data_IF_563747270535
#
_entry.id   IF_563747270535
#
_cell.length_a   1.000
_cell.length_b   1.000
_cell.length_c   1.000
_cell.angle_alpha   90.00
_cell.angle_beta   90.00
_cell.angle_gamma   90.00
#
_symmetry.space_group_name_H-M   'P 1'
#
loop_
_entity.id
_entity.type
_entity.pdbx_description
1 polymer ?
#
# COMPACT_ATOMS: atom_id res chain seq x y z
N UNK A 1 -9.65 -11.76 16.40
CA UNK A 1 -8.15 -12.10 16.24
C UNK A 1 -8.04 -11.22 14.82
N UNK A 2 -7.25 -10.25 14.38
CA UNK A 2 -7.11 -9.86 13.30
C UNK A 2 -6.45 -10.87 12.46
N UNK A 3 -6.66 -11.55 11.34
CA UNK A 3 -5.58 -12.49 10.44
C UNK A 3 -4.25 -11.87 9.58
N UNK A 4 -4.12 -11.07 10.13
CA UNK A 4 -2.61 -10.28 9.49
C UNK A 4 -1.31 -11.35 8.79
N UNK A 5 -1.40 -12.14 7.93
CA UNK A 5 -0.53 -12.44 7.50
C UNK A 5 1.27 -11.60 8.15
N UNK A 6 2.16 -12.10 8.67
CA UNK A 6 3.58 -11.01 8.84
C UNK A 6 4.25 -11.28 7.70
N UNK A 7 3.90 -11.89 6.70
CA UNK A 7 5.02 -12.40 5.42
C UNK A 7 3.76 -11.86 4.43
N UNK A 8 4.70 -12.00 2.87
CA UNK A 8 3.70 -11.84 1.89
C UNK A 8 2.75 -12.70 1.91
N UNK A 9 1.35 -12.34 1.11
CA UNK A 9 0.63 -13.19 0.71
C UNK A 9 0.63 -14.43 -0.39
N UNK A 10 0.42 -15.30 -0.11
CA UNK A 10 0.45 -16.50 -1.34
C UNK A 10 0.40 -15.89 -2.80
N UNK A 11 -0.38 -14.93 -2.83
CA UNK A 11 -0.94 -14.33 -4.12
C UNK A 11 0.04 -13.12 -4.52
N UNK A 12 0.75 -12.98 -4.31
CA UNK A 12 2.19 -12.04 -4.40
C UNK A 12 3.55 -12.79 -4.66
N UNK A 13 3.40 -12.96 -5.96
CA UNK A 13 4.63 -13.64 -6.38
C UNK A 13 6.12 -12.82 -6.16
N UNK A 14 7.27 -13.97 -5.72
CA UNK A 14 8.25 -13.80 -5.57
C UNK A 14 8.89 -12.46 -6.18
N UNK A 15 8.92 -12.78 -8.01
CA UNK A 15 9.61 -12.18 -8.65
C UNK A 15 8.89 -10.67 -8.84
N UNK A 16 7.61 -10.72 -7.75
CA UNK A 16 7.52 -9.13 -7.94
C UNK A 16 7.57 -8.41 -6.47
N UNK A 17 8.46 -9.28 -5.47
CA UNK A 17 9.30 -8.67 -4.56
C UNK A 17 10.48 -8.45 -4.83
N UNK A 18 10.60 -9.29 -5.98
CA UNK A 18 12.25 -8.91 -6.22
C UNK A 18 12.40 -7.59 -6.91
N UNK A 19 11.27 -7.53 -8.03
CA UNK A 19 11.22 -6.53 -9.04
C UNK A 19 10.67 -4.46 -8.35
N UNK A 20 9.83 -4.76 -6.95
CA UNK A 20 10.32 -4.02 -5.94
C UNK A 20 11.42 -3.53 -5.12
N UNK A 21 12.04 -4.56 -4.96
CA UNK A 21 12.93 -4.42 -3.88
C UNK A 21 14.35 -2.82 -3.90
N UNK A 22 14.38 -2.33 -5.03
CA UNK A 22 14.82 -1.71 -5.64
C UNK A 22 14.23 -0.33 -5.07
N UNK A 23 13.15 0.05 -6.08
CA UNK A 23 12.30 0.86 -5.27
C UNK A 23 12.03 1.16 -3.58
N UNK A 24 11.45 -0.21 -3.38
CA UNK A 24 11.43 -0.40 -1.50
C UNK A 24 12.89 0.61 -1.01
N UNK A 25 14.10 -0.17 -1.23
CA UNK A 25 15.44 0.12 -0.78
C UNK A 25 15.48 1.86 -0.75
N UNK A 26 15.33 2.39 -1.95
CA UNK A 26 15.28 4.04 -2.14
C UNK A 26 14.30 4.75 -1.54
N UNK A 27 13.21 4.25 -1.17
CA UNK A 27 11.91 5.74 -0.61
C UNK A 27 11.98 5.16 0.62
N UNK A 28 12.62 3.73 1.53
CA UNK A 28 12.84 3.56 2.63
C UNK A 28 14.24 4.63 2.90
N UNK A 29 14.99 4.61 2.45
CA UNK A 29 16.29 5.58 2.13
C UNK A 29 15.92 7.31 2.84
N UNK A 30 14.85 7.71 1.46
CA UNK A 30 14.43 9.15 1.16
C UNK A 30 13.66 9.61 2.06
N UNK A 31 12.99 8.96 3.05
CA UNK A 31 12.01 9.18 4.23
C UNK A 31 12.12 8.68 5.67
N UNK A 32 13.35 8.09 5.62
CA UNK A 32 13.97 7.68 6.30
C UNK A 32 12.89 6.31 7.40
N UNK A 33 12.09 5.82 6.77
CA UNK A 33 11.40 4.61 7.40
C UNK A 33 11.80 3.41 7.39
N UNK A 34 11.77 2.67 8.50
CA UNK A 34 12.63 1.62 8.81
C UNK A 34 11.75 0.16 8.29
N UNK A 35 12.36 -0.64 8.43
CA UNK A 35 11.60 -2.19 7.89
C UNK A 35 10.79 -2.73 9.28
N UNK A 36 11.29 -2.24 10.65
CA UNK A 36 10.29 -2.31 11.75
C UNK A 36 8.95 -1.24 11.67
N UNK A 37 8.27 -0.55 11.17
CA UNK A 37 7.53 0.01 10.73
C UNK A 37 6.53 -0.36 9.90
N UNK A 38 7.58 -1.14 8.61
CA UNK A 38 6.78 -1.78 7.36
C UNK A 38 6.16 -3.04 8.03
N UNK A 39 7.40 -3.56 9.28
CA UNK A 39 6.43 -5.42 9.43
C UNK A 39 5.76 -4.78 11.11
N UNK A 40 5.37 -4.01 11.26
CA UNK A 40 4.00 -3.31 12.52
C UNK A 40 3.06 -2.91 11.32
N UNK A 41 3.12 -2.32 10.57
CA UNK A 41 1.61 -2.26 9.21
C UNK A 41 1.35 -3.51 8.51
N UNK A 42 2.04 -4.51 8.73
CA UNK A 42 2.16 -5.91 8.08
C UNK A 42 1.37 -6.40 9.28
N UNK A 43 2.00 -6.70 10.01
CA UNK A 43 1.09 -7.10 11.75
C UNK A 43 -0.16 -6.60 11.78
N UNK A 44 -0.70 -5.43 11.22
CA UNK A 44 -1.78 -4.48 11.21
C UNK A 44 -2.07 -3.37 12.17
N UNK A 45 -0.82 -3.29 12.38
CA UNK A 45 -0.29 -1.63 13.07
C UNK A 45 -0.28 -1.05 12.50
N UNK A 46 -1.46 0.31 12.04
CA UNK A 46 -1.10 1.14 10.78
C UNK A 46 -0.60 2.66 11.62
N UNK A 47 0.69 2.75 12.02
CA UNK A 47 0.77 3.66 12.62
C UNK A 47 0.64 5.04 11.68
N UNK A 48 0.30 6.20 12.42
CA UNK A 48 0.10 8.06 11.73
C UNK A 48 1.48 8.34 11.88
N UNK A 49 2.66 7.88 10.91
CA UNK A 49 4.09 8.23 10.91
C UNK A 49 4.42 9.29 9.27
N UNK A 50 4.90 10.09 9.69
CA UNK A 50 5.12 10.76 8.25
C UNK A 50 6.08 10.17 7.23
N UNK A 51 7.68 9.61 7.85
CA UNK A 51 7.92 8.56 7.20
C UNK A 51 7.38 7.71 6.35
N UNK A 52 6.64 6.54 6.96
CA UNK A 52 5.87 5.38 6.57
C UNK A 52 4.49 5.96 5.40
N UNK A 53 4.02 7.22 5.42
CA UNK A 53 3.07 7.50 4.44
C UNK A 53 3.77 8.14 3.23
N UNK A 54 4.78 8.74 3.50
CA UNK A 54 5.41 9.11 2.02
C UNK A 54 6.16 7.74 1.44
N UNK A 55 6.80 6.88 2.17
CA UNK A 55 7.03 5.94 1.96
C UNK A 55 6.15 4.95 0.88
N UNK A 56 4.51 4.93 1.69
CA UNK A 56 3.82 4.26 0.65
C UNK A 56 3.45 5.17 -0.88
N UNK A 57 3.62 6.47 -0.54
CA UNK A 57 3.80 7.46 -1.32
C UNK A 57 4.63 6.94 -2.60
N UNK A 58 5.87 7.31 -2.37
CA UNK A 58 7.14 7.13 -3.10
C UNK A 58 6.93 6.18 -4.06
N UNK A 59 6.29 4.28 -3.06
CA UNK A 59 6.21 3.53 -3.45
C UNK A 59 5.05 3.31 -4.66
N UNK A 60 3.89 4.03 -4.70
CA UNK A 60 3.16 4.24 -5.58
C UNK A 60 3.37 5.04 -7.13
N UNK A 61 4.25 5.66 -6.17
CA UNK A 61 4.51 6.64 -7.41
C UNK A 61 5.46 5.94 -8.31
N UNK A 62 6.23 5.30 -7.77
CA UNK A 62 7.42 5.06 -8.58
C UNK A 62 7.05 3.23 -9.51
N UNK A 63 5.85 2.97 -9.29
CA UNK A 63 4.71 2.16 -10.21
C UNK A 63 3.55 3.27 -10.92
N UNK A 64 3.86 3.99 -10.89
CA UNK A 64 2.69 4.88 -11.62
C UNK A 64 1.29 4.92 -11.45
N UNK A 65 1.34 4.22 -9.90
CA UNK A 65 -0.08 4.46 -8.97
C UNK A 65 -0.34 5.36 -8.43
N UNK A 66 0.27 6.60 -8.28
CA UNK A 66 -0.24 7.93 -8.17
C UNK A 66 -0.89 8.60 -9.50
N UNK A 67 -1.36 9.41 -9.39
CA UNK A 67 -2.08 10.85 -10.45
C UNK A 67 -0.86 12.04 -10.66
N UNK A 68 -0.68 12.85 -11.14
CA UNK A 68 0.16 13.82 -11.03
C UNK A 68 -0.60 15.28 -9.87
N UNK A 69 -1.86 14.78 -9.35
CA UNK A 69 -2.29 15.45 -8.25
C UNK A 69 -1.91 14.37 -6.60
N UNK A 70 -1.47 13.39 -6.90
CA UNK A 70 -1.53 12.53 -5.73
C UNK A 70 -2.55 11.70 -5.30
N UNK A 71 -3.47 11.53 -6.03
CA UNK A 71 -4.40 10.43 -6.12
C UNK A 71 -4.01 9.08 -6.32
N UNK A 72 -4.29 8.27 -5.91
CA UNK A 72 -4.64 6.37 -6.20
C UNK A 72 -5.22 6.37 -7.39
N UNK A 73 -4.52 5.58 -8.65
CA UNK A 73 -4.85 5.28 -9.69
C UNK A 73 -5.33 3.72 -9.68
N UNK A 74 -6.67 4.15 -8.98
CA UNK A 74 -7.55 2.71 -8.48
C UNK A 74 -7.57 1.70 -10.08
N UNK A 75 -8.07 1.81 -11.12
CA UNK A 75 -7.67 0.93 -12.09
C UNK A 75 -6.55 0.44 -12.52
N UNK A 76 -5.33 1.08 -12.49
CA UNK A 76 -4.05 0.51 -12.44
C UNK A 76 -4.02 -0.25 -11.41
N UNK A 77 -4.16 -0.36 -10.18
CA UNK A 77 -4.00 -1.14 -9.04
C UNK A 77 -4.45 -2.31 -9.13
N UNK A 78 -5.62 -2.57 -9.43
CA UNK A 78 -6.22 -3.56 -10.18
C UNK A 78 -5.56 -4.65 -11.27
N UNK A 79 -5.07 -3.79 -11.62
CA UNK A 79 -4.41 -4.55 -13.05
C UNK A 79 -3.27 -5.81 -11.96
N UNK A 80 -2.51 -4.89 -10.83
CA UNK A 80 -1.82 -5.92 -10.15
C UNK A 80 -2.32 -7.20 -8.79
N UNK A 81 -3.69 -6.97 -8.93
CA UNK A 81 -4.30 -7.98 -8.39
C UNK A 81 -4.55 -9.44 -9.25
N UNK A 82 -3.93 -10.69 -8.82
CA UNK A 82 -5.08 -11.60 -9.43
C UNK A 82 -6.19 -11.62 -10.00
N UNK A 83 -6.74 -12.43 -11.08
CA UNK A 83 -8.01 -12.34 -11.33
C UNK A 83 -9.59 -12.60 -9.80
N UNK A 84 -9.21 -13.32 -9.47
CA UNK A 84 -9.93 -14.28 -8.49
C UNK A 84 -10.12 -12.96 -7.38
N UNK A 85 -9.23 -11.68 -6.99
CA UNK A 85 -9.39 -10.82 -6.10
C UNK A 85 -9.89 -9.45 -6.98
N UNK A 86 -10.42 -9.36 -8.27
CA UNK A 86 -10.24 -8.08 -8.96
C UNK A 86 -11.34 -7.69 -8.36
N UNK A 87 -12.14 -8.18 -8.82
CA UNK A 87 -13.93 -8.02 -8.23
C UNK A 87 -14.11 -7.47 -6.79
N UNK A 88 -13.66 -8.42 -5.76
CA UNK A 88 -13.13 -7.65 -4.39
C UNK A 88 -12.55 -6.29 -4.42
N UNK A 89 -11.21 -6.48 -4.92
CA UNK A 89 -10.71 -5.14 -5.19
C UNK A 89 -11.20 -3.77 -5.42
N UNK A 90 -11.65 -4.08 -6.24
CA UNK A 90 -13.11 -3.28 -7.08
C UNK A 90 -14.00 -2.41 -6.02
N UNK A 91 -14.58 -3.39 -5.50
CA UNK A 91 -15.77 -3.38 -4.18
C UNK A 91 -14.76 -1.77 -3.46
N UNK A 92 -13.83 -2.36 -2.81
CA UNK A 92 -12.74 -1.75 -1.87
C UNK A 92 -12.23 -0.58 -2.19
N UNK A 93 -11.74 -0.52 -3.92
CA UNK A 93 -11.52 0.82 -4.01
C UNK A 93 -12.18 1.76 -4.48
N UNK A 94 -13.16 1.39 -4.99
CA UNK A 94 -14.56 2.22 -5.04
C UNK A 94 -14.80 2.71 -3.50
N UNK A 95 -14.64 2.29 -2.47
CA UNK A 95 -15.09 2.68 -1.37
C UNK A 95 -13.52 3.36 -0.88
N UNK A 96 -12.77 3.02 -1.58
CA UNK A 96 -11.50 3.86 -0.66
C UNK A 96 -10.67 4.51 -1.38
N UNK A 97 -10.23 4.41 -2.42
CA UNK A 97 -9.40 5.48 -3.19
C UNK A 97 -9.25 6.73 -3.39
N UNK A 98 -10.31 7.22 -3.13
CA UNK A 98 -10.27 8.49 -2.84
C UNK A 98 -10.69 9.54 -1.87
N UNK A 99 -9.41 9.92 -1.38
CA UNK A 99 -9.08 10.21 0.35
C UNK A 99 -8.92 11.57 0.38
N UNK A 100 -9.64 12.98 1.70
CA UNK A 100 -8.49 13.88 1.70
C UNK A 100 -7.28 14.00 1.98
N UNK A 101 -6.45 14.75 2.29
CA UNK A 101 -5.21 15.24 2.66
C UNK A 101 -4.39 16.28 2.37
N UNK A 102 -3.48 16.27 3.11
CA UNK A 102 -2.49 17.46 2.85
C UNK A 102 -1.93 17.68 1.56
N UNK A 103 -1.20 16.28 1.60
CA UNK A 103 -0.69 16.26 0.12
C UNK A 103 -0.78 14.34 -0.14
N UNK A 104 0.05 14.16 -1.20
CA UNK A 104 -0.28 12.86 -1.62
C UNK A 104 0.48 11.96 -0.57
N UNK A 105 1.27 12.07 0.10
CA UNK A 105 1.63 11.25 1.45
C UNK A 105 0.43 10.89 2.10
N UNK A 106 -0.27 12.08 2.89
CA UNK A 106 -1.50 11.86 3.90
C UNK A 106 -2.50 11.09 3.11
N UNK A 107 -2.76 11.63 1.59
CA UNK A 107 -3.78 10.94 1.02
C UNK A 107 -3.69 9.50 0.72
N UNK A 108 -2.58 9.37 0.71
CA UNK A 108 -2.01 7.30 0.16
C UNK A 108 -2.29 6.90 2.17
N UNK A 109 -1.93 7.46 2.89
CA UNK A 109 -2.10 6.73 3.98
C UNK A 109 -3.55 6.68 4.87
N UNK A 110 -4.67 7.66 3.95
CA UNK A 110 -5.81 7.65 4.58
C UNK A 110 -6.33 6.27 3.58
N UNK A 111 -5.52 6.26 2.68
CA UNK A 111 -6.88 5.06 1.68
C UNK A 111 -6.20 4.13 2.03
N UNK A 112 -4.96 3.74 2.80
CA UNK A 112 -4.61 2.52 3.60
C UNK A 112 -4.89 2.48 4.39
N UNK A 113 -5.64 3.55 5.13
CA UNK A 113 -6.60 3.06 6.54
C UNK A 113 -7.70 2.35 6.28
N UNK A 114 -8.18 3.12 5.33
CA UNK A 114 -9.59 2.67 4.62
C UNK A 114 -9.12 1.32 4.18
N UNK A 115 -8.42 0.95 3.20
CA UNK A 115 -8.41 -0.41 2.83
C UNK A 115 -7.95 -1.80 4.24
N UNK A 116 -7.11 -1.12 5.19
CA UNK A 116 -6.66 -2.37 6.15
C UNK A 116 -8.13 -2.46 7.12
N UNK A 117 -8.73 -1.53 7.38
CA UNK A 117 -9.88 -1.39 8.08
C UNK A 117 -11.26 -2.27 7.32
N UNK A 118 -11.37 -2.10 6.08
CA UNK A 118 -12.16 -2.86 5.43
C UNK A 118 -11.94 -4.61 4.94
N UNK A 119 -10.65 -5.10 5.08
CA UNK A 119 -10.15 -5.97 4.30
C UNK A 119 -8.80 -6.20 4.92
N UNK A 120 -8.40 -6.51 6.13
CA UNK A 120 -7.51 -6.56 6.95
C UNK A 120 -6.61 -7.82 6.73
N UNK A 121 -7.47 -9.14 6.20
CA UNK A 121 -7.25 -10.46 5.93
C UNK A 121 -6.56 -10.41 4.14
N UNK A 122 -6.50 -9.31 3.46
CA UNK A 122 -5.61 -8.79 2.38
C UNK A 122 -4.55 -7.82 2.25
N UNK A 123 -4.74 -7.48 3.17
CA UNK A 123 -3.86 -6.17 3.44
C UNK A 123 -2.07 -6.72 3.27
N UNK A 124 -1.13 -5.88 2.66
CA UNK A 124 -0.09 -6.08 2.73
C UNK A 124 0.68 -4.98 2.04
N UNK A 125 1.72 -4.92 2.55
CA UNK A 125 2.98 -3.71 2.29
C UNK A 125 4.58 -4.13 1.97
N UNK A 126 4.52 -4.14 0.77
CA UNK A 126 6.30 -4.38 0.64
C UNK A 126 7.22 -3.49 1.35
#
# INVERSE_FOLDING_TARGET
MKNVNAGPPDWIPAELLDMVAGDKSRCMEEHGTTQALIDQVNEGNLVNDRSLSCYMFCLLDAFSLVDDEGNLEAEMLLGFLPENLVEKGTEILNACAKQDGADGCERVFNVAKCVQQKVPELWFMV
#
